data_IF_696071369110
#
_entry.id   IF_696071369110
#
_cell.length_a   1.000
_cell.length_b   1.000
_cell.length_c   1.000
_cell.angle_alpha   90.00
_cell.angle_beta   90.00
_cell.angle_gamma   90.00
#
_symmetry.space_group_name_H-M   'P 1'
#
loop_
_entity.id
_entity.type
_entity.pdbx_description
1 polymer ?
#
# COMPACT_ATOMS: atom_id res chain seq x y z
N UNK A 1 9.18 -20.78 -14.05
CA UNK A 1 7.93 -21.02 -12.75
C UNK A 1 9.39 -21.29 -12.01
N UNK A 2 9.85 -19.97 -10.58
CA UNK A 2 10.37 -20.38 -9.52
C UNK A 2 8.89 -20.74 -8.79
N UNK A 3 8.99 -22.26 -8.62
CA UNK A 3 8.10 -22.22 -7.56
C UNK A 3 8.79 -22.23 -6.20
N UNK A 4 8.44 -21.31 -5.29
CA UNK A 4 9.08 -20.97 -4.13
C UNK A 4 8.45 -21.83 -3.23
N UNK A 5 8.94 -23.16 -3.04
CA UNK A 5 8.78 -24.18 -2.18
C UNK A 5 8.79 -24.03 -0.87
N UNK A 6 7.80 -23.88 0.02
CA UNK A 6 7.66 -23.55 1.17
C UNK A 6 6.63 -22.29 2.37
N UNK A 7 6.08 -23.08 2.85
CA UNK A 7 4.69 -22.29 3.56
C UNK A 7 5.42 -20.77 4.42
N UNK A 8 6.80 -20.95 4.29
CA UNK A 8 7.33 -20.02 5.76
C UNK A 8 8.66 -19.01 5.23
N UNK A 9 8.45 -18.19 4.69
CA UNK A 9 10.15 -17.47 4.40
C UNK A 9 11.46 -18.04 5.41
N UNK A 10 12.16 -18.27 4.60
CA UNK A 10 13.33 -18.82 5.55
C UNK A 10 13.93 -17.93 6.51
N UNK A 11 14.08 -16.69 6.54
CA UNK A 11 14.65 -15.24 7.07
C UNK A 11 13.95 -15.63 8.49
N UNK A 12 12.60 -15.85 8.86
CA UNK A 12 11.57 -16.08 10.16
C UNK A 12 12.08 -16.87 10.79
N UNK A 13 12.60 -18.07 10.66
CA UNK A 13 12.92 -18.93 11.55
C UNK A 13 13.83 -18.59 12.46
N UNK A 14 15.10 -17.52 11.88
CA UNK A 14 16.26 -16.97 12.71
C UNK A 14 16.02 -16.34 13.84
N UNK A 15 14.37 -15.91 13.62
CA UNK A 15 14.25 -14.57 14.90
C UNK A 15 12.89 -15.03 16.03
N UNK A 16 12.88 -16.38 15.51
CA UNK A 16 12.03 -17.36 16.47
C UNK A 16 11.67 -16.72 17.68
N UNK A 17 12.66 -16.93 18.61
CA UNK A 17 13.29 -16.84 20.10
C UNK A 17 13.67 -15.37 20.38
N UNK A 18 13.66 -14.31 19.42
CA UNK A 18 14.25 -12.78 20.16
C UNK A 18 13.33 -12.08 20.40
N UNK A 19 13.63 -11.45 21.66
CA UNK A 19 12.51 -10.05 21.74
C UNK A 19 12.79 -9.24 20.99
N UNK A 20 11.71 -8.85 20.17
CA UNK A 20 11.47 -8.22 19.46
C UNK A 20 11.47 -6.49 19.38
N UNK A 21 11.37 -5.78 20.80
CA UNK A 21 11.40 -4.64 21.15
C UNK A 21 12.44 -4.36 22.12
N UNK A 22 13.15 -3.51 22.37
CA UNK A 22 14.40 -3.05 23.37
C UNK A 22 14.65 -1.67 23.46
N UNK A 23 13.78 -1.36 24.46
CA UNK A 23 13.56 0.45 25.04
C UNK A 23 14.88 0.78 25.38
N UNK A 24 15.60 1.81 24.89
CA UNK A 24 16.63 2.42 25.11
C UNK A 24 16.62 3.83 25.78
N UNK A 25 15.24 4.46 25.75
CA UNK A 25 14.75 5.79 26.79
C UNK A 25 13.76 5.26 27.54
N UNK A 26 13.75 5.76 29.18
CA UNK A 26 13.28 5.25 30.12
C UNK A 26 11.82 6.70 30.13
N UNK A 27 12.22 7.65 28.92
CA UNK A 27 10.70 8.63 28.93
C UNK A 27 9.25 7.69 28.89
N UNK A 28 8.66 7.56 29.49
CA UNK A 28 7.53 7.18 29.18
C UNK A 28 6.49 8.10 27.99
N UNK A 29 6.17 7.58 27.08
CA UNK A 29 5.06 8.43 26.14
C UNK A 29 4.07 7.49 25.70
N UNK A 30 2.79 8.44 25.68
CA UNK A 30 1.83 8.17 25.28
C UNK A 30 1.51 7.79 23.83
N UNK A 31 2.07 7.28 23.46
CA UNK A 31 2.24 6.58 21.80
C UNK A 31 2.02 5.43 21.80
N UNK A 32 1.23 5.10 20.36
CA UNK A 32 1.19 3.86 19.79
C UNK A 32 1.93 3.75 18.58
N UNK A 33 2.14 2.44 18.01
CA UNK A 33 3.24 2.29 17.33
C UNK A 33 2.49 1.17 16.27
N UNK A 34 2.26 1.80 15.43
CA UNK A 34 1.25 1.01 14.04
C UNK A 34 2.55 0.67 13.50
N UNK A 35 2.28 -0.88 13.29
CA UNK A 35 3.58 -1.85 12.86
C UNK A 35 3.13 -2.82 11.86
N UNK A 36 3.40 -3.19 10.55
CA UNK A 36 3.50 -4.41 9.59
C UNK A 36 4.22 -5.31 10.17
N UNK A 37 3.97 -6.49 10.39
CA UNK A 37 5.03 -8.11 10.29
C UNK A 37 4.32 -8.82 10.27
N UNK A 38 5.20 -9.89 9.79
CA UNK A 38 4.86 -11.28 9.54
C UNK A 38 4.12 -11.90 11.24
N UNK A 39 3.06 -12.48 10.99
CA UNK A 39 2.95 -13.19 12.42
C UNK A 39 2.97 -14.59 12.37
N UNK A 40 3.94 -15.44 12.33
CA UNK A 40 4.37 -16.80 11.99
C UNK A 40 3.46 -17.78 12.95
N UNK A 41 2.49 -17.07 13.77
CA UNK A 41 1.31 -18.50 14.55
C UNK A 41 0.45 -18.32 13.19
N UNK A 42 -0.02 -17.31 12.40
CA UNK A 42 -1.26 -16.97 12.02
C UNK A 42 -0.74 -17.12 10.52
N UNK A 43 1.02 -17.84 10.29
CA UNK A 43 1.39 -17.44 8.56
C UNK A 43 1.23 -16.78 7.82
N UNK A 44 1.08 -15.38 8.27
CA UNK A 44 0.42 -14.13 7.62
C UNK A 44 1.11 -13.11 8.11
N UNK A 45 1.21 -11.48 6.56
CA UNK A 45 1.47 -10.47 7.67
C UNK A 45 0.04 -9.95 7.73
N UNK A 46 0.38 -8.89 9.37
CA UNK A 46 -0.79 -8.30 9.81
C UNK A 46 -0.39 -7.10 10.14
N UNK A 47 -1.02 -5.92 11.00
CA UNK A 47 -0.82 -5.09 11.87
C UNK A 47 -1.28 -4.85 13.29
N UNK A 48 0.12 -4.81 13.75
CA UNK A 48 0.06 -5.00 14.98
C UNK A 48 -0.10 -3.49 15.79
N UNK A 49 -0.79 -2.95 16.11
CA UNK A 49 -0.85 -2.09 17.50
C UNK A 49 -0.52 -2.33 18.76
N UNK A 50 1.06 -1.56 18.84
CA UNK A 50 1.58 -1.76 20.05
C UNK A 50 1.61 -0.63 21.03
N UNK A 51 1.93 -0.57 21.80
CA UNK A 51 1.81 0.51 23.05
C UNK A 51 3.23 0.41 23.62
N UNK A 52 3.60 1.15 23.08
CA UNK A 52 5.48 2.15 23.26
C UNK A 52 6.21 2.13 24.61
N UNK A 53 4.94 1.92 25.90
CA UNK A 53 5.38 2.10 26.72
C UNK A 53 5.56 0.50 27.69
N UNK A 54 5.23 -0.39 26.91
CA UNK A 54 5.48 -1.82 27.90
C UNK A 54 5.45 -3.04 26.62
N UNK A 55 5.48 -2.35 25.04
CA UNK A 55 5.67 -2.97 24.12
C UNK A 55 4.80 -4.14 24.19
N UNK A 56 3.52 -4.14 24.99
CA UNK A 56 2.18 -4.90 24.43
C UNK A 56 0.96 -4.88 23.36
N UNK A 57 1.32 -5.62 22.70
CA UNK A 57 0.32 -5.75 21.48
C UNK A 57 -1.28 -5.30 21.90
N UNK A 58 -1.67 -4.13 22.01
CA UNK A 58 -3.77 -3.80 21.83
C UNK A 58 -4.14 -4.70 20.75
N UNK A 59 -3.80 -4.62 19.92
CA UNK A 59 -4.28 -4.98 18.53
C UNK A 59 -4.10 -5.88 17.41
N UNK A 60 -4.38 -6.78 16.69
CA UNK A 60 -4.15 -7.06 15.58
C UNK A 60 -5.05 -7.16 14.68
N UNK A 61 -4.34 -6.25 13.43
CA UNK A 61 -5.36 -6.47 12.24
C UNK A 61 -4.94 -7.19 11.47
N UNK A 62 -6.05 -7.64 10.44
CA UNK A 62 -6.01 -8.98 9.28
C UNK A 62 -7.33 -8.92 8.88
N UNK A 63 -7.14 -8.86 7.82
CA UNK A 63 -8.89 -9.18 6.75
C UNK A 63 -8.33 -10.65 5.90
N UNK A 64 -9.77 -11.00 5.52
CA UNK A 64 -9.97 -12.39 4.58
C UNK A 64 -9.30 -11.57 3.40
N UNK A 65 -8.04 -12.17 3.08
CA UNK A 65 -7.52 -12.27 1.66
C UNK A 65 -7.77 -12.40 0.46
N UNK A 66 -8.97 -13.82 0.56
CA UNK A 66 -9.33 -14.61 -0.34
C UNK A 66 -10.68 -14.02 -0.40
N UNK A 67 -11.39 -13.53 0.37
CA UNK A 67 -12.51 -12.75 -0.03
C UNK A 67 -12.42 -11.29 -0.95
N UNK A 68 -11.25 -10.78 -0.39
CA UNK A 68 -10.75 -9.12 -1.35
C UNK A 68 -10.40 -9.67 -2.84
N UNK A 69 -9.26 -10.42 -2.99
CA UNK A 69 -9.37 -11.23 -4.40
C UNK A 69 -9.99 -11.84 -5.31
N UNK A 70 -11.57 -11.82 -4.83
CA UNK A 70 -12.29 -12.42 -5.36
C UNK A 70 -13.08 -11.18 -5.87
N UNK A 71 -12.99 -10.26 -5.19
CA UNK A 71 -13.56 -8.83 -5.86
C UNK A 71 -12.77 -7.98 -6.74
N UNK A 72 -11.36 -8.44 -6.88
CA UNK A 72 -10.40 -7.63 -7.72
C UNK A 72 -11.02 -7.82 -9.39
N UNK A 73 -11.69 -7.12 -10.20
CA UNK A 73 -11.38 -7.06 -11.41
C UNK A 73 -10.26 -7.43 -12.12
N UNK A 74 -10.00 -8.32 -12.83
CA UNK A 74 -8.97 -8.88 -13.63
C UNK A 74 -8.44 -8.54 -14.56
N UNK A 75 -9.72 -8.06 -15.51
CA UNK A 75 -9.78 -7.97 -17.33
C UNK A 75 -8.57 -6.55 -17.73
N UNK A 76 -8.19 -5.79 -16.84
CA UNK A 76 -7.20 -4.67 -16.76
C UNK A 76 -6.09 -4.76 -16.81
N UNK A 77 -5.22 -4.45 -17.49
CA UNK A 77 -3.76 -4.33 -17.80
C UNK A 77 -3.19 -4.64 -16.61
N UNK A 78 -3.65 -3.15 -16.04
CA UNK A 78 -3.18 -2.71 -14.24
C UNK A 78 -3.47 -4.09 -13.03
N UNK A 79 -4.33 -4.64 -13.86
CA UNK A 79 -4.66 -5.96 -12.43
C UNK A 79 -3.79 -7.05 -13.15
N UNK A 80 -3.26 -7.48 -14.06
CA UNK A 80 -2.46 -8.54 -14.65
C UNK A 80 -1.43 -8.98 -13.40
N UNK A 81 -1.04 -7.84 -12.86
CA UNK A 81 0.28 -8.06 -12.11
C UNK A 81 -0.42 -8.15 -10.22
N UNK A 82 -1.49 -8.22 -10.23
CA UNK A 82 -2.13 -7.75 -8.81
C UNK A 82 -2.50 -9.87 -8.74
N UNK A 83 -2.38 -10.28 -9.46
CA UNK A 83 -2.73 -11.89 -9.23
C UNK A 83 -1.81 -12.90 -8.93
N UNK A 84 -0.25 -11.98 -9.08
CA UNK A 84 0.74 -12.80 -8.34
C UNK A 84 0.79 -12.60 -7.05
N UNK A 85 0.56 -11.96 -6.29
CA UNK A 85 1.17 -11.01 -4.83
C UNK A 85 -0.41 -11.03 -4.03
N UNK A 86 -1.07 -11.60 -4.34
CA UNK A 86 -2.36 -11.29 -3.94
C UNK A 86 -2.69 -12.85 -3.01
N UNK A 87 -1.31 -14.06 -2.43
CA UNK A 87 -1.35 -14.74 -1.40
C UNK A 87 -1.38 -14.31 -0.41
N UNK A 88 -1.79 -15.38 0.81
CA UNK A 88 -2.27 -15.37 1.92
C UNK A 88 -0.38 -14.88 2.84
N UNK A 89 0.95 -15.61 2.32
CA UNK A 89 2.01 -15.37 2.58
C UNK A 89 2.36 -14.56 1.47
N UNK A 90 2.44 -13.76 0.93
CA UNK A 90 2.73 -12.79 0.22
C UNK A 90 2.27 -11.21 0.62
N UNK A 91 0.89 -11.14 0.85
CA UNK A 91 -0.09 -10.12 1.14
C UNK A 91 0.70 -8.88 2.13
N UNK A 92 1.48 -8.00 1.84
CA UNK A 92 1.75 -6.99 3.18
C UNK A 92 0.97 -5.88 2.84
N UNK A 93 0.77 -5.32 3.88
CA UNK A 93 0.27 -4.24 4.29
C UNK A 93 1.45 -2.95 4.36
N UNK A 94 1.28 -2.31 3.36
CA UNK A 94 1.79 -0.97 2.97
C UNK A 94 1.18 0.45 3.91
N UNK A 95 2.29 0.93 4.35
CA UNK A 95 1.77 2.24 4.89
C UNK A 95 0.52 2.27 5.78
N UNK A 96 0.36 1.32 6.67
CA UNK A 96 -1.24 1.51 7.32
C UNK A 96 -1.65 2.77 8.00
N UNK A 97 -2.76 3.25 7.97
CA UNK A 97 -3.10 4.56 8.68
C UNK A 97 -4.82 3.89 9.64
N UNK A 98 -4.37 4.20 10.53
CA UNK A 98 -5.37 4.21 11.83
C UNK A 98 -6.15 5.23 11.87
N UNK A 99 -7.54 4.95 11.65
CA UNK A 99 -8.41 6.08 11.87
C UNK A 99 -9.03 6.56 13.55
N UNK A 100 -10.02 7.28 13.54
CA UNK A 100 -10.35 7.40 14.51
C UNK A 100 -11.69 6.73 15.62
N UNK A 101 -11.75 5.90 14.14
CA UNK A 101 -13.08 5.10 14.66
C UNK A 101 -12.06 3.50 15.02
N UNK A 102 -11.15 3.51 14.72
CA UNK A 102 -10.24 2.10 15.04
C UNK A 102 -10.05 1.32 13.59
N UNK A 103 -10.53 1.94 12.37
CA UNK A 103 -10.77 1.20 11.20
C UNK A 103 -9.42 1.83 10.57
N UNK A 104 -8.64 0.41 9.76
CA UNK A 104 -6.98 0.81 9.30
C UNK A 104 -7.50 0.84 7.47
N UNK A 105 -6.78 1.93 7.30
CA UNK A 105 -6.63 1.81 5.53
C UNK A 105 -5.15 1.46 5.33
N UNK A 106 -4.98 0.61 4.23
CA UNK A 106 -3.66 0.20 4.07
C UNK A 106 -3.61 -0.02 2.34
N UNK A 107 -2.53 -0.14 1.57
CA UNK A 107 -2.29 -0.49 0.67
C UNK A 107 -2.01 -1.71 0.66
N UNK A 108 -2.20 -3.00 -0.10
CA UNK A 108 -1.73 -4.30 -0.40
C UNK A 108 -1.45 -4.08 -1.83
N UNK A 109 -0.18 -4.58 -1.91
CA UNK A 109 0.34 -4.73 -3.38
C UNK A 109 -0.33 -4.30 -4.29
N UNK A 110 -1.26 -3.34 -4.18
CA UNK A 110 -2.27 -2.05 -5.63
C UNK A 110 -3.59 -1.90 -5.71
N UNK A 111 -4.03 -2.54 -4.21
CA UNK A 111 -5.49 -2.02 -3.73
C UNK A 111 -5.20 -1.35 -2.77
N UNK A 112 -5.81 -0.34 -2.95
CA UNK A 112 -6.00 0.30 -1.68
C UNK A 112 -7.70 -0.13 -0.92
N UNK A 113 -7.36 -0.33 0.73
CA UNK A 113 -8.95 -0.56 0.92
C UNK A 113 -8.74 -0.53 3.18
N UNK A 114 -9.62 -0.59 3.13
CA UNK A 114 -10.05 -0.17 4.40
C UNK A 114 -11.13 -1.60 4.90
N UNK A 115 -10.57 -1.70 6.46
CA UNK A 115 -10.81 -2.77 7.16
C UNK A 115 -11.41 -2.17 8.53
N UNK A 116 -12.65 -2.77 9.39
CA UNK A 116 -12.87 -2.24 10.74
C UNK A 116 -11.78 -2.70 11.44
N UNK A 117 -12.13 -2.62 12.64
CA UNK A 117 -10.98 -3.30 13.85
C UNK A 117 -11.29 -4.74 14.13
N UNK A 118 -12.34 -5.61 13.58
CA UNK A 118 -12.32 -6.81 13.43
C UNK A 118 -12.01 -7.64 12.05
N UNK A 119 -11.55 -6.74 11.31
CA UNK A 119 -11.21 -7.25 10.23
C UNK A 119 -11.81 -7.37 8.87
N UNK A 120 -13.31 -6.59 8.98
CA UNK A 120 -14.12 -6.93 8.03
C UNK A 120 -13.78 -5.57 6.86
N UNK A 121 -14.01 -6.31 5.67
CA UNK A 121 -13.64 -4.99 4.76
C UNK A 121 -14.94 -4.22 4.74
N UNK A 122 -14.39 -2.94 4.96
CA UNK A 122 -15.58 -1.79 4.50
C UNK A 122 -15.54 -1.48 2.96
N UNK A 123 -14.61 -0.49 2.28
CA UNK A 123 -14.93 -1.00 1.33
C UNK A 123 -12.91 -1.40 0.28
N UNK A 124 -13.03 -1.14 -0.81
CA UNK A 124 -11.66 -1.56 -1.52
C UNK A 124 -11.57 -0.66 -2.77
N UNK A 125 -10.76 -0.21 -2.97
CA UNK A 125 -10.61 0.52 -4.53
C UNK A 125 -9.14 -0.03 -5.16
N UNK A 126 -9.62 -0.58 -6.49
CA UNK A 126 -8.79 -1.35 -7.56
C UNK A 126 -8.47 -0.51 -8.83
N UNK A 127 -9.58 0.76 -9.31
CA UNK A 127 -9.43 1.77 -9.95
C UNK A 127 -8.00 1.78 -10.81
N UNK A 128 -7.00 2.15 -10.38
CA UNK A 128 -5.69 2.75 -9.87
C UNK A 128 -5.05 1.75 -9.54
N UNK A 129 -3.48 1.81 -9.60
CA UNK A 129 -2.29 1.31 -9.17
C UNK A 129 -1.90 1.96 -8.10
N UNK A 130 -2.03 1.63 -6.78
CA UNK A 130 -1.90 1.77 -5.32
C UNK A 130 -0.62 2.07 -4.46
N UNK A 131 0.50 2.26 -4.63
CA UNK A 131 1.86 2.13 -4.01
C UNK A 131 2.39 3.45 -3.13
N UNK A 132 3.26 3.00 -2.06
CA UNK A 132 3.82 3.65 -1.15
C UNK A 132 3.25 4.37 -0.36
N UNK A 133 3.03 5.76 -0.09
CA UNK A 133 2.84 6.20 1.13
C UNK A 133 0.93 6.69 1.11
N UNK A 134 0.52 6.84 2.12
CA UNK A 134 -1.03 7.27 2.34
C UNK A 134 -0.66 8.32 3.92
N UNK A 135 -1.33 9.53 2.94
CA UNK A 135 -1.55 10.69 4.41
C UNK A 135 -3.39 10.96 4.29
N UNK A 136 -3.20 10.98 5.66
CA UNK A 136 -5.09 12.22 5.57
C UNK A 136 -4.34 13.67 5.62
N UNK A 137 -5.03 13.84 5.17
CA UNK A 137 -5.36 14.93 5.06
C UNK A 137 -6.37 15.97 5.96
N UNK A 138 -6.26 17.51 6.76
CA UNK A 138 -7.18 17.67 7.91
C UNK A 138 -8.81 17.85 7.36
N UNK A 139 -9.29 17.38 6.52
CA UNK A 139 -10.70 16.94 5.83
C UNK A 139 -10.79 15.53 5.99
N UNK A 140 -9.82 14.81 6.48
CA UNK A 140 -10.27 12.95 6.64
C UNK A 140 -10.07 12.59 5.55
N UNK A 141 -9.34 13.26 4.11
CA UNK A 141 -9.43 12.43 2.86
C UNK A 141 -8.19 11.72 2.95
N UNK A 142 -8.00 10.89 2.13
CA UNK A 142 -6.36 10.19 1.77
C UNK A 142 -6.12 10.75 0.40
N UNK A 143 -4.59 11.27 0.90
CA UNK A 143 -3.36 11.45 -0.20
C UNK A 143 -2.87 9.91 -0.49
N UNK A 144 -2.69 9.42 -1.98
CA UNK A 144 -2.06 8.33 -1.57
C UNK A 144 -1.05 8.09 -3.10
N UNK A 145 0.13 7.92 -3.50
CA UNK A 145 0.97 7.63 -4.42
C UNK A 145 0.04 6.21 -5.11
N UNK A 146 0.13 6.61 -6.37
CA UNK A 146 -0.66 5.43 -7.55
C UNK A 146 -0.25 5.92 -8.77
N UNK A 147 -0.03 5.02 -9.68
CA UNK A 147 -0.52 5.08 -11.18
C UNK A 147 -1.69 4.93 -11.86
N UNK A 148 -1.89 5.75 -12.76
CA UNK A 148 -2.69 6.17 -13.79
C UNK A 148 -2.89 5.20 -14.52
N UNK A 149 -4.06 4.43 -15.04
CA UNK A 149 -4.49 3.63 -15.84
C UNK A 149 -6.52 3.81 -16.25
N UNK A 150 -6.53 4.50 -17.10
CA UNK A 150 -5.88 4.70 -18.59
C UNK A 150 -4.19 5.48 -17.94
N UNK A 151 -3.55 5.94 -19.10
CA UNK A 151 -2.08 6.83 -18.74
C UNK A 151 -2.75 7.97 -18.92
N UNK A 152 -1.75 9.11 -18.79
CA UNK A 152 -2.44 10.62 -18.88
C UNK A 152 -1.78 10.67 -20.37
N UNK A 153 -2.51 11.87 -20.79
CA UNK A 153 -2.09 12.09 -22.34
C UNK A 153 -0.66 12.31 -22.91
N UNK A 154 0.32 12.71 -21.99
CA UNK A 154 1.43 12.58 -22.07
C UNK A 154 2.16 11.43 -21.93
N UNK A 155 1.87 10.74 -20.87
CA UNK A 155 2.51 9.22 -20.75
C UNK A 155 2.33 8.08 -21.55
N UNK A 156 0.98 8.46 -22.19
CA UNK A 156 0.20 7.59 -23.86
C UNK A 156 1.30 8.00 -25.10
N UNK A 157 1.39 9.17 -24.93
CA UNK A 157 1.80 9.52 -26.21
C UNK A 157 3.92 8.91 -26.51
N UNK A 158 4.68 8.78 -25.24
CA UNK A 158 5.80 8.25 -25.16
C UNK A 158 6.08 6.52 -24.76
N UNK A 159 5.05 6.11 -24.06
CA UNK A 159 4.35 4.68 -23.49
C UNK A 159 4.81 3.46 -24.84
N UNK A 160 4.65 3.99 -25.93
CA UNK A 160 5.40 2.95 -27.07
C UNK A 160 6.31 2.53 -26.89
N UNK A 161 7.12 3.36 -26.63
CA UNK A 161 8.99 3.04 -26.45
C UNK A 161 9.43 2.81 -25.11
N UNK A 162 8.86 2.56 -24.16
CA UNK A 162 9.28 2.84 -22.43
C UNK A 162 8.17 1.88 -21.93
N UNK A 163 8.52 0.86 -20.77
CA UNK A 163 7.63 0.46 -19.61
C UNK A 163 7.20 1.16 -18.48
N UNK A 164 7.29 2.75 -18.99
CA UNK A 164 7.02 3.93 -18.10
C UNK A 164 5.60 3.15 -17.09
N UNK A 165 5.47 3.70 -16.15
CA UNK A 165 4.28 3.64 -15.04
C UNK A 165 4.16 5.04 -14.86
N UNK A 166 2.80 6.12 -15.44
CA UNK A 166 2.32 7.16 -14.76
C UNK A 166 2.27 7.33 -13.41
N UNK A 167 3.26 7.30 -12.35
CA UNK A 167 2.84 7.43 -11.29
C UNK A 167 2.10 9.27 -11.07
N UNK A 168 1.23 9.23 -10.19
CA UNK A 168 0.30 10.11 -9.94
C UNK A 168 -0.42 9.94 -8.34
N UNK A 169 0.14 11.64 -8.10
CA UNK A 169 -1.24 11.50 -6.51
C UNK A 169 -2.62 11.37 -6.77
N UNK A 170 -2.92 10.62 -5.41
CA UNK A 170 -4.46 10.44 -5.92
C UNK A 170 -5.08 10.82 -4.53
N UNK A 171 -6.22 11.50 -4.57
CA UNK A 171 -7.16 11.67 -3.07
C UNK A 171 -8.49 10.93 -3.44
N UNK A 172 -8.56 10.43 -2.18
CA UNK A 172 -9.79 9.69 -2.15
C UNK A 172 -10.70 10.13 -0.74
N UNK A 173 -12.03 9.60 -0.58
CA UNK A 173 -12.80 9.94 0.56
C UNK A 173 -12.13 8.46 1.56
N UNK A 174 -11.53 9.05 2.33
CA UNK A 174 -11.80 8.04 3.75
C UNK A 174 -12.57 6.97 3.82
N UNK A 175 -14.13 7.54 3.78
CA UNK A 175 -15.57 7.00 4.57
C UNK A 175 -15.73 5.56 3.02
N UNK A 176 -15.70 6.33 1.75
CA UNK A 176 -16.13 5.43 0.92
C UNK A 176 -15.17 4.92 0.00
N UNK A 177 -14.14 5.34 -0.05
CA UNK A 177 -12.71 5.09 -0.94
C UNK A 177 -12.76 5.51 -2.38
N UNK A 178 -13.57 6.80 -2.16
CA UNK A 178 -13.70 6.72 -3.96
C UNK A 178 -12.50 7.84 -4.50
N UNK A 179 -12.31 7.96 -5.57
CA UNK A 179 -11.39 8.84 -5.57
C UNK A 179 -11.78 10.28 -6.23
N UNK A 180 -11.63 11.43 -5.20
CA UNK A 180 -12.16 12.74 -5.52
C UNK A 180 -11.16 13.78 -6.47
N UNK A 181 -9.97 13.22 -6.48
CA UNK A 181 -8.86 13.98 -7.31
C UNK A 181 -7.81 12.68 -7.71
N UNK A 182 -7.61 13.47 -9.17
CA UNK A 182 -6.02 12.39 -9.59
C UNK A 182 -5.02 13.10 -10.07
N UNK A 183 -4.03 12.86 -10.43
CA UNK A 183 -2.89 13.61 -11.55
C UNK A 183 -1.79 13.33 -11.46
N UNK A 184 -1.28 12.85 -13.03
CA UNK A 184 -0.11 12.45 -13.08
C UNK A 184 1.40 13.27 -12.59
N UNK A 185 2.18 12.40 -11.93
CA UNK A 185 3.43 13.39 -11.92
C UNK A 185 3.90 14.55 -13.03
N UNK A 186 4.02 13.29 -14.48
CA UNK A 186 5.08 13.92 -15.60
C UNK A 186 3.88 15.12 -16.00
N UNK A 187 2.67 14.73 -15.99
CA UNK A 187 1.62 15.80 -16.24
C UNK A 187 1.86 17.15 -15.94
N UNK A 188 1.93 16.86 -14.39
CA UNK A 188 2.48 18.17 -13.48
C UNK A 188 3.69 18.97 -13.68
N UNK A 189 4.65 18.32 -14.17
CA UNK A 189 6.08 18.94 -14.22
C UNK A 189 6.56 19.14 -15.38
N UNK A 190 5.19 18.55 -16.35
CA UNK A 190 5.26 19.68 -17.85
C UNK A 190 4.85 20.45 -17.89
N UNK A 191 3.37 20.66 -17.15
CA UNK A 191 2.65 21.79 -17.46
C UNK A 191 3.19 22.69 -16.77
N UNK A 192 4.32 22.91 -16.15
CA UNK A 192 4.87 23.58 -15.12
C UNK A 192 6.77 23.92 -15.64
N UNK A 193 6.89 23.21 -16.76
CA UNK A 193 7.93 23.86 -17.85
C UNK A 193 8.82 22.88 -17.05
N UNK A 194 9.14 22.24 -15.81
CA UNK A 194 10.13 21.38 -15.39
C UNK A 194 10.36 20.45 -16.29
N UNK A 195 9.29 19.64 -16.71
CA UNK A 195 10.11 18.55 -17.90
C UNK A 195 9.81 19.14 -19.31
N UNK A 196 10.46 18.78 -20.23
CA UNK A 196 10.26 18.81 -21.49
C UNK A 196 10.55 17.53 -22.09
N UNK A 197 10.29 17.22 -23.43
CA UNK A 197 10.41 16.09 -24.42
C UNK A 197 11.40 15.60 -24.23
N UNK A 198 13.03 16.59 -24.35
CA UNK A 198 13.89 15.71 -24.19
C UNK A 198 14.19 15.42 -22.93
N UNK A 199 14.14 15.41 -21.73
CA UNK A 199 14.23 14.65 -20.74
C UNK A 199 13.80 13.21 -20.49
N UNK A 200 11.86 13.40 -21.20
CA UNK A 200 11.64 11.88 -20.97
C UNK A 200 11.90 11.00 -21.91
N UNK A 201 12.34 11.38 -22.94
CA UNK A 201 13.49 10.50 -23.67
C UNK A 201 14.77 9.78 -23.22
N UNK A 202 15.64 10.99 -22.59
CA UNK A 202 16.71 10.47 -21.83
C UNK A 202 16.68 9.27 -20.66
N UNK A 203 15.70 9.39 -19.56
CA UNK A 203 15.55 8.47 -19.23
C UNK A 203 14.50 7.44 -18.97
N UNK A 204 15.10 6.33 -19.13
CA UNK A 204 14.62 5.37 -18.85
C UNK A 204 13.36 4.92 -17.67
N UNK A 205 13.79 5.65 -16.57
CA UNK A 205 12.46 5.83 -16.07
C UNK A 205 13.16 7.02 -14.84
N UNK A 206 11.84 8.13 -15.38
CA UNK A 206 12.15 9.57 -14.72
C UNK A 206 11.84 9.68 -13.35
N UNK A 207 10.78 8.82 -13.00
CA UNK A 207 10.65 9.01 -11.01
C UNK A 207 10.16 7.86 -10.51
N UNK A 208 11.40 7.47 -9.78
CA UNK A 208 11.28 6.50 -8.81
C UNK A 208 11.38 7.01 -7.25
#
# INVERSE_FOLDING_TARGET
NITLGGDKPPVLEKFKDKKNFKRFISKERNHLLIMPNYNSNLNRFVVDLVDTNNFQKIHTYKHDIKKMNNLIITDSPVHSRIRIDHSKIRFVYWHPLILDDGSLIANGSTVLFKIDRCGKLKWFNNEQFFHHSLMLDNDKNIWASGSLYPYSNIVAKFKKNYGFLDDAIIKLDASSGTILFKKSIIEMLFENNILNDQVIFEYNDPIH
#
